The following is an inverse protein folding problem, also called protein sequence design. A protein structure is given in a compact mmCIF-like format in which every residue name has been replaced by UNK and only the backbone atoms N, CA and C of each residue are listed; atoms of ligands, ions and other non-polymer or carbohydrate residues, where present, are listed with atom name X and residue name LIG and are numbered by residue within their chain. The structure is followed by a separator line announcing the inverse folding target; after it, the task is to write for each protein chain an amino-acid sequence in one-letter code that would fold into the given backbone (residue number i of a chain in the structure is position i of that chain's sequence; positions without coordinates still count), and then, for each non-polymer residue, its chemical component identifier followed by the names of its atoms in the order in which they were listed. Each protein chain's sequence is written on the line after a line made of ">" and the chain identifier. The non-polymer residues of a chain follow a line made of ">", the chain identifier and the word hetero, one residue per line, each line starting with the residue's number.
data_IF_250995408692
#
_entry.id   IF_250995408692
#
_cell.length_a   1.000
_cell.length_b   1.000
_cell.length_c   1.000
_cell.angle_alpha   90.00
_cell.angle_beta   90.00
_cell.angle_gamma   90.00
#
_symmetry.space_group_name_H-M   'P 1'
#
loop_
_entity.id
_entity.type
_entity.pdbx_description
1 polymer ?
#
# COMPACT_ATOMS: atom_id res chain seq x y z
N UNK A 1 -7.25 4.37 4.69
CA UNK A 1 -7.34 3.01 5.05
C UNK A 1 -6.67 2.03 4.12
N UNK A 2 -5.37 2.77 4.01
CA UNK A 2 -4.71 1.65 3.18
C UNK A 2 -3.65 0.52 3.43
N UNK A 3 -4.26 0.21 4.71
CA UNK A 3 -3.69 -0.98 4.84
C UNK A 3 -4.71 -2.28 4.90
N UNK A 4 -5.92 -1.49 5.24
CA UNK A 4 -7.03 -2.74 5.53
C UNK A 4 -7.20 -3.50 4.11
N UNK A 5 -8.15 -5.31 4.46
CA UNK A 5 -8.60 -5.98 3.73
C UNK A 5 -9.86 -5.44 2.89
N UNK A 6 -9.92 -5.16 1.28
CA UNK A 6 -11.19 -5.03 0.82
C UNK A 6 -12.16 -6.12 1.61
N UNK A 7 -13.73 -5.54 1.09
CA UNK A 7 -14.72 -5.78 1.70
C UNK A 7 -14.66 -7.25 0.95
N UNK A 8 -14.36 -7.16 -0.49
CA UNK A 8 -14.74 -8.64 -1.38
C UNK A 8 -13.79 -8.15 -2.02
N UNK A 9 -13.17 -9.39 -3.09
CA UNK A 9 -12.43 -9.70 -4.18
C UNK A 9 -12.96 -10.80 -5.21
N UNK A 10 -12.49 -10.67 -6.10
CA UNK A 10 -12.68 -11.80 -7.17
C UNK A 10 -11.67 -13.08 -7.47
N UNK A 11 -11.51 -13.75 -7.77
CA UNK A 11 -10.31 -14.65 -8.20
C UNK A 11 -11.18 -15.74 -8.69
N UNK A 12 -10.14 -16.70 -9.60
CA UNK A 12 -10.49 -17.73 -10.06
C UNK A 12 -10.04 -19.25 -8.78
N UNK A 13 -11.28 -20.11 -8.77
CA UNK A 13 -10.78 -21.71 -8.00
C UNK A 13 -9.60 -22.52 -8.86
N UNK A 14 -8.37 -22.50 -8.36
CA UNK A 14 -7.46 -23.26 -9.23
C UNK A 14 -7.98 -24.64 -9.68
N UNK A 15 -8.93 -25.39 -9.29
CA UNK A 15 -9.60 -26.36 -9.76
C UNK A 15 -10.29 -26.94 -10.82
N UNK A 16 -10.76 -25.45 -10.73
CA UNK A 16 -11.95 -25.75 -11.76
C UNK A 16 -11.81 -24.64 -12.87
N UNK A 17 -11.19 -23.59 -12.97
CA UNK A 17 -10.88 -22.29 -13.12
C UNK A 17 -12.50 -20.93 -13.25
N UNK A 18 -13.37 -21.70 -12.42
CA UNK A 18 -15.01 -20.79 -12.27
C UNK A 18 -14.04 -19.76 -11.37
N UNK A 19 -14.75 -18.43 -12.07
CA UNK A 19 -14.95 -17.04 -11.58
C UNK A 19 -15.63 -17.21 -9.38
N UNK A 20 -14.49 -16.75 -8.83
CA UNK A 20 -15.61 -16.40 -7.17
C UNK A 20 -15.05 -15.47 -6.66
N UNK A 21 -15.91 -15.05 -5.79
CA UNK A 21 -16.30 -14.02 -5.01
C UNK A 21 -15.36 -13.92 -3.75
N UNK A 22 -14.68 -13.90 -3.00
CA UNK A 22 -14.12 -13.84 -1.33
C UNK A 22 -15.18 -12.28 -0.77
N UNK A 23 -15.13 -12.56 0.44
CA UNK A 23 -15.93 -12.08 1.09
C UNK A 23 -15.30 -11.48 2.51
N UNK A 24 -14.34 -11.01 3.18
CA UNK A 24 -14.09 -10.45 3.99
C UNK A 24 -14.53 -10.82 5.66
N UNK A 25 -14.08 -11.34 6.36
CA UNK A 25 -14.73 -12.43 7.10
C UNK A 25 -15.21 -13.49 7.31
N UNK A 26 -15.54 -14.02 6.14
CA UNK A 26 -16.37 -15.26 5.54
C UNK A 26 -15.39 -16.11 5.21
N UNK A 27 -15.89 -17.64 5.52
CA UNK A 27 -14.88 -18.77 5.04
C UNK A 27 -15.49 -19.61 3.87
N UNK A 28 -14.90 -19.95 2.97
CA UNK A 28 -14.98 -20.24 1.34
C UNK A 28 -15.26 -19.25 0.55
N UNK A 29 -15.73 -19.31 -0.81
CA UNK A 29 -16.06 -18.49 -1.54
C UNK A 29 -17.62 -18.43 -2.28
N UNK A 30 -18.27 -17.64 -3.38
CA UNK A 30 -18.88 -17.69 -3.78
C UNK A 30 -19.04 -17.77 -5.21
N UNK A 31 -19.54 -18.79 -5.90
CA UNK A 31 -19.42 -18.32 -7.43
C UNK A 31 -20.07 -17.19 -8.14
N UNK A 32 -19.36 -16.12 -9.08
CA UNK A 32 -19.93 -15.53 -9.45
C UNK A 32 -20.96 -15.21 -10.22
N UNK A 33 -21.94 -14.60 -10.46
CA UNK A 33 -22.89 -14.00 -11.15
C UNK A 33 -22.21 -13.85 -12.76
N UNK A 34 -20.94 -13.25 -12.81
CA UNK A 34 -20.29 -13.42 -14.52
C UNK A 34 -19.72 -14.33 -14.08
N UNK A 35 -18.96 -15.58 -13.91
CA UNK A 35 -18.64 -16.54 -14.58
C UNK A 35 -18.82 -16.93 -15.89
N UNK A 36 -18.18 -17.08 -16.55
CA UNK A 36 -17.91 -18.19 -18.06
C UNK A 36 -17.48 -19.61 -18.17
N UNK A 37 -17.26 -20.55 -19.22
CA UNK A 37 -17.02 -21.59 -19.28
C UNK A 37 -15.09 -21.16 -19.30
N UNK A 38 -14.62 -20.08 -19.72
CA UNK A 38 -13.41 -20.05 -19.98
C UNK A 38 -12.66 -19.36 -18.82
N UNK A 39 -11.79 -20.18 -18.36
CA UNK A 39 -10.48 -20.19 -17.17
C UNK A 39 -10.33 -18.78 -17.85
N UNK A 40 -9.51 -18.18 -18.97
CA UNK A 40 -8.90 -17.18 -18.91
C UNK A 40 -9.56 -16.13 -19.18
N UNK A 41 -11.03 -16.31 -19.60
CA UNK A 41 -11.65 -14.73 -19.79
C UNK A 41 -12.57 -14.92 -17.76
N UNK A 42 -12.48 -15.95 -17.20
CA UNK A 42 -12.96 -15.50 -15.91
C UNK A 42 -11.48 -15.04 -15.22
N UNK A 43 -10.11 -15.29 -15.14
CA UNK A 43 -9.22 -14.65 -15.32
C UNK A 43 -9.15 -13.11 -15.53
N UNK A 44 -9.46 -12.86 -16.63
CA UNK A 44 -9.67 -10.98 -17.09
C UNK A 44 -10.12 -10.47 -16.53
N UNK A 45 -11.52 -11.31 -15.93
CA UNK A 45 -12.86 -10.33 -15.19
C UNK A 45 -12.69 -10.34 -13.84
N UNK A 46 -11.46 -11.37 -13.19
CA UNK A 46 -10.69 -11.33 -11.82
C UNK A 46 -10.08 -9.93 -11.90
N UNK A 47 -9.07 -10.13 -12.66
CA UNK A 47 -7.77 -9.09 -12.96
C UNK A 47 -8.76 -7.33 -12.93
N UNK A 48 -9.54 -7.43 -13.77
CA UNK A 48 -10.06 -6.52 -14.39
C UNK A 48 -11.13 -5.29 -13.27
N UNK A 49 -11.56 -6.58 -12.57
CA UNK A 49 -12.43 -5.99 -11.41
C UNK A 49 -11.64 -6.03 -9.98
N UNK A 50 -11.05 -6.60 -10.23
CA UNK A 50 -9.98 -6.24 -8.66
C UNK A 50 -9.09 -4.61 -8.80
N UNK A 51 -9.07 -4.83 -10.00
CA UNK A 51 -8.07 -3.23 -10.58
C UNK A 51 -8.75 -2.34 -10.28
N UNK A 52 -10.06 -2.35 -11.21
CA UNK A 52 -11.21 -1.29 -10.70
C UNK A 52 -11.57 -1.28 -9.44
N UNK A 53 -11.40 -2.02 -8.34
CA UNK A 53 -11.39 -1.63 -6.77
C UNK A 53 -10.01 -1.28 -6.17
N UNK A 54 -9.20 -1.04 -7.31
CA UNK A 54 -7.75 -0.72 -6.39
C UNK A 54 -6.98 -1.90 -5.63
N UNK A 55 -7.39 -2.99 -5.71
CA UNK A 55 -7.38 -4.18 -5.04
C UNK A 55 -5.47 -4.51 -5.39
N UNK A 56 -4.77 -4.40 -4.38
CA UNK A 56 -3.64 -4.61 -4.30
C UNK A 56 -2.96 -6.53 -4.44
N UNK A 57 -1.86 -7.08 -5.02
CA UNK A 57 -1.86 -8.52 -4.91
C UNK A 57 -1.91 -9.31 -3.78
N UNK A 58 -1.04 -8.10 -2.87
CA UNK A 58 -0.49 -8.93 -1.48
C UNK A 58 -2.31 -8.46 -0.63
N UNK A 59 -2.90 -7.94 -1.04
CA UNK A 59 -4.67 -7.62 -0.94
C UNK A 59 -5.13 -9.19 -1.04
N UNK A 60 -4.93 -9.36 -2.31
CA UNK A 60 -5.90 -10.44 -3.33
C UNK A 60 -5.22 -12.17 -2.68
N UNK A 61 -4.11 -11.82 -2.55
CA UNK A 61 -3.62 -13.57 -1.68
C UNK A 61 -3.70 -13.49 -0.06
N UNK A 62 -3.86 -12.12 0.93
CA UNK A 62 -4.64 -11.83 1.73
C UNK A 62 -5.91 -12.61 2.14
N UNK A 63 -7.14 -11.89 1.04
CA UNK A 63 -8.45 -12.38 1.25
C UNK A 63 -8.33 -13.72 0.89
N UNK A 64 -7.79 -14.50 -0.27
CA UNK A 64 -7.28 -15.58 -0.19
C UNK A 64 -7.47 -16.94 0.79
N UNK A 65 -6.39 -16.59 1.43
CA UNK A 65 -5.64 -17.24 3.05
C UNK A 65 -6.89 -16.91 3.39
N UNK A 66 -6.75 -15.92 4.16
CA UNK A 66 -8.36 -15.27 4.62
C UNK A 66 -9.78 -16.38 5.10
N UNK A 67 -10.00 -16.40 3.40
CA UNK A 67 -11.47 -17.26 3.14
C UNK A 67 -10.75 -18.82 3.52
N UNK A 68 -9.65 -19.74 3.22
CA UNK A 68 -9.52 -20.99 3.33
C UNK A 68 -8.89 -21.27 4.86
N UNK A 69 -8.12 -20.29 5.58
CA UNK A 69 -7.37 -20.76 6.21
C UNK A 69 -8.17 -20.01 7.76
N UNK A 70 -8.85 -19.12 7.87
CA UNK A 70 -9.76 -18.15 8.75
C UNK A 70 -8.63 -17.06 8.87
N UNK A 71 -9.09 -15.68 9.30
CA UNK A 71 -8.74 -14.34 9.13
C UNK A 71 -7.92 -14.07 10.11
N UNK A 72 -7.52 -15.01 11.34
CA UNK A 72 -6.97 -14.68 12.21
C UNK A 72 -5.30 -15.43 12.12
N UNK A 73 -5.33 -15.41 11.06
CA UNK A 73 -3.58 -15.80 10.49
C UNK A 73 -2.80 -15.29 9.88
N UNK A 74 -1.57 -15.11 9.79
CA UNK A 74 -0.66 -14.43 9.53
C UNK A 74 -0.98 -13.76 7.78
N UNK A 75 -1.13 -15.25 7.09
CA UNK A 75 -1.46 -15.09 5.56
C UNK A 75 -2.53 -14.34 5.48
N UNK A 76 -3.90 -13.76 6.14
CA UNK A 76 -4.77 -13.08 6.07
C UNK A 76 -4.62 -11.34 6.32
N UNK A 77 -3.18 -11.46 6.49
CA UNK A 77 -2.16 -10.26 6.16
C UNK A 77 -2.28 -9.68 5.15
N UNK A 78 -2.25 -8.57 4.18
CA UNK A 78 -1.43 -8.34 3.34
C UNK A 78 0.10 -7.80 3.49
N UNK A 79 0.29 -7.27 4.48
CA UNK A 79 2.16 -7.35 4.94
C UNK A 79 2.94 -8.29 4.96
N UNK A 80 1.71 -9.67 5.01
CA UNK A 80 2.68 -10.87 5.39
C UNK A 80 3.59 -11.36 3.61
N UNK A 81 2.94 -10.76 2.82
CA UNK A 81 3.64 -10.82 1.58
C UNK A 81 4.11 -10.14 1.13
N UNK A 82 3.97 -8.75 1.53
CA UNK A 82 5.07 -7.30 1.47
C UNK A 82 6.42 -7.81 2.29
N UNK A 83 6.51 -8.29 3.34
CA UNK A 83 7.35 -8.69 4.27
C UNK A 83 8.45 -9.80 3.27
N UNK A 84 8.02 -10.57 2.94
CA UNK A 84 8.67 -11.95 1.97
C UNK A 84 8.70 -11.42 0.35
N UNK A 85 8.69 -10.49 -0.24
CA UNK A 85 8.76 -10.23 -0.96
C UNK A 85 10.25 -9.93 -1.49
N UNK A 86 10.54 -10.36 -3.03
CA UNK A 86 12.11 -10.31 -3.22
C UNK A 86 12.51 -9.52 -4.23
N UNK A 87 13.58 -8.25 -3.98
CA UNK A 87 13.77 -7.51 -4.90
C UNK A 87 14.86 -8.27 -5.67
N UNK A 88 14.06 -8.02 -7.15
CA UNK A 88 14.97 -8.48 -8.14
C UNK A 88 15.98 -8.32 -9.14
N UNK A 89 15.25 -6.67 -9.37
CA UNK A 89 16.01 -5.53 -9.75
C UNK A 89 15.89 -4.26 -9.65
N UNK A 90 16.79 -3.08 -9.54
CA UNK A 90 16.79 -2.01 -9.50
C UNK A 90 17.51 -0.99 -10.61
N UNK A 91 16.27 -0.04 -10.71
CA UNK A 91 17.07 0.80 -12.42
C UNK A 91 16.88 1.86 -12.16
N UNK A 92 17.82 2.62 -12.47
CA UNK A 92 17.81 4.33 -12.53
C UNK A 92 16.87 4.80 -13.46
N UNK A 93 16.17 5.28 -12.95
CA UNK A 93 14.87 6.24 -14.07
C UNK A 93 14.99 7.61 -14.39
N UNK A 94 14.11 8.17 -15.10
CA UNK A 94 14.01 9.48 -15.29
C UNK A 94 12.54 9.64 -16.43
N UNK A 95 11.62 10.11 -15.71
CA UNK A 95 10.64 10.47 -16.78
C UNK A 95 9.88 11.48 -15.89
N UNK A 96 8.08 10.85 -16.38
CA UNK A 96 7.39 11.35 -15.42
C UNK A 96 6.72 10.34 -14.62
N UNK A 97 5.44 10.86 -13.57
CA UNK A 97 3.85 10.40 -12.92
C UNK A 97 3.06 11.49 -13.68
N UNK A 98 2.55 10.52 -14.24
CA UNK A 98 1.06 10.91 -14.90
C UNK A 98 0.44 10.99 -13.48
N UNK A 99 -0.47 12.05 -12.92
CA UNK A 99 -1.23 11.85 -12.17
C UNK A 99 -2.43 11.46 -12.15
N UNK A 100 -3.16 10.63 -11.58
CA UNK A 100 -4.45 9.82 -11.24
C UNK A 100 -5.50 10.41 -11.66
N UNK A 101 -6.02 11.72 -12.01
CA UNK A 101 -7.19 12.67 -11.84
C UNK A 101 -6.61 14.14 -13.18
N UNK A 102 -5.44 14.17 -12.69
CA UNK A 102 -5.43 15.35 -13.37
C UNK A 102 -4.45 15.11 -15.39
N UNK A 103 -4.73 15.66 -16.24
CA UNK A 103 -3.95 15.26 -17.30
C UNK A 103 -2.32 15.84 -17.36
N UNK A 104 -1.88 16.04 -16.07
CA UNK A 104 -0.58 16.16 -15.63
C UNK A 104 0.05 15.48 -15.64
N UNK A 105 1.74 15.97 -16.31
CA UNK A 105 2.63 15.01 -15.96
C UNK A 105 3.50 15.37 -14.75
N UNK A 106 3.98 14.83 -13.65
CA UNK A 106 5.10 15.31 -12.53
C UNK A 106 6.44 14.50 -13.11
N UNK A 107 7.42 15.47 -13.11
CA UNK A 107 8.43 15.08 -13.52
C UNK A 107 9.19 14.17 -12.08
N UNK A 108 9.97 13.18 -12.21
CA UNK A 108 10.27 12.20 -11.18
C UNK A 108 11.76 11.91 -12.15
N UNK A 109 12.36 11.57 -10.74
CA UNK A 109 14.16 10.72 -11.00
C UNK A 109 14.31 9.96 -9.93
N UNK A 110 14.28 8.63 -10.02
CA UNK A 110 14.40 8.17 -8.86
C UNK A 110 15.07 6.81 -9.11
N UNK A 111 14.69 5.37 -8.59
CA UNK A 111 15.43 4.16 -8.95
C UNK A 111 13.61 3.41 -9.36
N UNK A 112 13.61 2.60 -10.02
CA UNK A 112 12.44 1.48 -10.35
C UNK A 112 13.03 0.31 -10.04
N UNK A 113 12.04 -0.55 -8.97
CA UNK A 113 12.09 -1.75 -8.09
C UNK A 113 11.79 -2.89 -8.59
N UNK A 114 12.01 -3.78 -9.18
CA UNK A 114 10.92 -5.00 -9.64
C UNK A 114 11.20 -5.64 -7.94
N UNK A 115 10.03 -6.04 -7.74
CA UNK A 115 9.78 -7.19 -6.43
C UNK A 115 9.03 -8.41 -7.04
N UNK A 116 9.13 -9.37 -7.11
CA UNK A 116 8.32 -10.72 -6.48
C UNK A 116 7.70 -11.05 -5.45
N UNK A 117 6.56 -11.10 -5.69
CA UNK A 117 5.69 -11.81 -4.55
C UNK A 117 4.45 -12.25 -5.08
N UNK A 118 4.41 -13.60 -4.10
CA UNK A 118 3.89 -14.65 -5.16
C UNK A 118 3.42 -14.99 -6.49
N UNK A 119 4.60 -15.38 -6.58
CA UNK A 119 4.84 -15.68 -8.25
C UNK A 119 4.27 -14.28 -9.16
N UNK A 120 4.26 -12.94 -9.07
CA UNK A 120 3.92 -12.43 -9.40
C UNK A 120 5.16 -11.08 -9.94
N UNK A 121 5.20 -10.31 -10.54
CA UNK A 121 6.68 -9.06 -10.60
C UNK A 121 5.45 -7.73 -10.43
N UNK A 122 5.79 -7.24 -9.21
CA UNK A 122 5.13 -5.98 -8.64
C UNK A 122 6.17 -4.89 -9.16
N UNK A 123 5.89 -3.43 -8.95
CA UNK A 123 6.95 -2.75 -9.79
C UNK A 123 6.55 -1.03 -8.33
N UNK A 124 7.74 -0.52 -8.04
CA UNK A 124 7.71 0.44 -7.01
C UNK A 124 8.95 1.65 -7.59
N UNK A 125 8.76 2.85 -6.71
CA UNK A 125 9.64 3.66 -6.94
C UNK A 125 10.06 3.59 -5.56
N UNK A 126 10.52 4.45 -4.63
CA UNK A 126 10.99 4.84 -3.55
C UNK A 126 9.96 6.41 -3.33
N UNK A 127 9.25 5.91 -2.10
CA UNK A 127 8.25 7.13 -1.49
C UNK A 127 9.28 8.50 -1.77
N UNK A 128 10.37 8.70 -1.45
CA UNK A 128 11.05 9.97 -1.65
C UNK A 128 11.46 10.29 -3.18
N UNK A 129 10.95 9.41 -4.30
CA UNK A 129 10.93 9.93 -5.59
C UNK A 129 9.19 10.30 -5.97
N UNK A 130 8.34 11.04 -5.11
CA UNK A 130 7.35 11.20 -5.18
C UNK A 130 7.36 13.32 -5.18
N UNK A 131 7.24 13.53 -6.52
CA UNK A 131 7.18 14.96 -6.67
C UNK A 131 6.55 15.61 -5.80
N UNK A 132 7.73 16.33 -5.01
CA UNK A 132 7.39 18.00 -4.22
C UNK A 132 5.86 18.37 -4.72
N UNK A 133 5.79 18.68 -6.06
CA UNK A 133 4.29 19.13 -6.41
C UNK A 133 3.07 18.50 -6.32
N UNK A 134 3.37 17.24 -6.66
CA UNK A 134 2.36 16.67 -6.29
C UNK A 134 1.72 16.57 -4.87
N UNK A 135 3.07 15.92 -3.70
CA UNK A 135 2.53 15.97 -2.24
C UNK A 135 1.69 17.37 -1.91
N UNK A 136 2.19 18.36 -2.62
CA UNK A 136 1.56 19.39 -1.72
C UNK A 136 0.66 20.11 -2.65
N UNK A 137 -0.07 19.08 -3.64
CA UNK A 137 -1.17 19.07 -4.24
C UNK A 137 -2.47 19.51 -3.85
N UNK A 138 -3.40 20.57 -3.57
CA UNK A 138 -4.52 21.06 -2.95
C UNK A 138 -5.46 20.36 -3.40
N UNK A 139 -5.42 19.27 -3.86
CA UNK A 139 -6.80 18.45 -4.68
C UNK A 139 -7.62 17.17 -3.99
N UNK A 140 -6.96 16.99 -2.97
CA UNK A 140 -7.42 17.10 -1.71
C UNK A 140 -7.24 15.19 -1.95
N UNK A 141 -6.09 14.99 -2.54
CA UNK A 141 -5.48 13.04 -2.40
C UNK A 141 -4.19 13.07 -1.45
N UNK A 142 -4.38 11.53 -0.84
CA UNK A 142 -3.81 11.47 0.12
C UNK A 142 -2.88 10.01 -0.71
N UNK A 143 -1.28 10.57 -0.70
CA UNK A 143 -0.62 9.00 -1.12
C UNK A 143 -0.55 8.26 0.00
N UNK A 144 -0.22 6.72 -0.77
CA UNK A 144 -0.31 5.79 0.37
C UNK A 144 0.82 4.73 -0.22
N UNK A 145 1.74 4.90 0.14
CA UNK A 145 2.82 3.88 0.53
C UNK A 145 2.58 2.65 1.21
N UNK A 146 3.53 1.60 0.72
CA UNK A 146 3.72 0.18 1.42
C UNK A 146 5.03 0.16 1.97
N UNK A 147 5.02 -0.54 2.98
CA UNK A 147 6.11 -0.96 3.78
C UNK A 147 6.74 -2.24 2.81
N UNK A 148 7.24 -2.55 2.04
CA UNK A 148 7.78 -3.54 1.01
C UNK A 148 9.26 -3.81 1.56
N UNK A 149 9.48 -4.94 2.42
CA UNK A 149 10.62 -5.45 3.38
C UNK A 149 10.80 -4.61 4.44
N UNK A 150 9.74 -3.89 4.84
CA UNK A 150 10.40 -2.46 5.91
C UNK A 150 10.68 -1.09 4.56
N UNK A 151 10.99 -0.90 3.91
CA UNK A 151 11.31 0.39 2.85
C UNK A 151 10.03 0.91 2.88
N UNK A 152 9.72 2.06 2.29
CA UNK A 152 8.40 3.11 1.91
C UNK A 152 7.95 3.04 0.24
N UNK A 153 7.86 2.22 -0.37
CA UNK A 153 7.43 2.49 -1.64
C UNK A 153 5.95 2.29 -2.00
N UNK A 154 6.68 3.19 -3.19
CA UNK A 154 4.91 3.44 -3.87
C UNK A 154 4.79 2.41 -5.35
N UNK A 155 3.43 1.66 -5.16
CA UNK A 155 3.46 0.92 -6.08
C UNK A 155 3.42 1.71 -7.67
N UNK A 156 3.87 1.30 -8.67
CA UNK A 156 3.78 1.74 -9.76
C UNK A 156 3.98 1.01 -11.08
N UNK A 157 3.16 1.29 -12.39
CA UNK A 157 2.50 0.68 -13.50
C UNK A 157 3.46 1.60 -13.98
N UNK A 158 4.12 1.12 -15.25
CA UNK A 158 4.94 1.89 -16.05
C UNK A 158 4.88 1.61 -17.41
N UNK A 159 5.26 2.64 -18.55
CA UNK A 159 5.66 2.21 -19.95
C UNK A 159 7.19 3.11 -20.31
N UNK A 160 7.87 2.54 -20.76
CA UNK A 160 9.28 3.18 -21.18
C UNK A 160 8.99 3.30 -22.60
N UNK A 161 9.15 4.54 -22.55
CA UNK A 161 8.97 5.56 -24.29
C UNK A 161 10.74 4.83 -24.95
N UNK A 162 10.26 5.06 -26.12
CA UNK A 162 11.59 4.85 -27.66
C UNK A 162 13.25 5.69 -26.75
N UNK A 163 12.94 6.86 -26.03
CA UNK A 163 13.99 7.62 -26.01
C UNK A 163 14.36 7.48 -24.25
N UNK A 164 13.97 6.26 -23.79
CA UNK A 164 14.50 5.45 -22.73
C UNK A 164 13.55 6.80 -21.30
N UNK A 165 12.89 7.24 -21.59
CA UNK A 165 11.79 8.10 -20.32
C UNK A 165 10.67 7.03 -19.85
N UNK A 166 10.73 7.19 -18.89
CA UNK A 166 9.74 6.16 -18.29
C UNK A 166 7.95 7.29 -17.58
N UNK A 167 7.66 6.65 -18.06
CA UNK A 167 5.93 7.29 -17.57
C UNK A 167 5.02 6.13 -16.82
N UNK A 168 5.18 6.70 -15.56
CA UNK A 168 4.84 5.78 -14.17
C UNK A 168 3.32 6.31 -14.24
N UNK A 169 2.64 5.42 -13.73
CA UNK A 169 1.42 5.51 -13.39
C UNK A 169 1.07 4.84 -11.89
N UNK A 170 0.83 5.56 -10.75
CA UNK A 170 0.31 5.18 -9.62
C UNK A 170 -0.26 3.92 -9.39
N UNK A 171 0.12 2.93 -9.14
CA UNK A 171 -0.17 1.80 -8.56
C UNK A 171 -1.93 1.91 -7.70
N UNK A 172 -2.68 0.85 -7.93
CA UNK A 172 -3.68 0.06 -6.89
C UNK A 172 -3.84 0.10 -5.70
N UNK A 173 -4.39 1.14 -5.08
CA UNK A 173 -4.38 1.24 -3.08
C UNK A 173 -3.48 2.75 -3.16
N UNK A 174 -2.86 2.91 -3.59
CA UNK A 174 -1.45 3.91 -3.69
C UNK A 174 -2.13 5.66 -3.80
N UNK A 175 -3.29 5.59 -4.02
CA UNK A 175 -3.80 7.08 -3.56
C UNK A 175 -5.48 7.00 -3.28
N UNK A 176 -6.09 7.88 -2.90
CA UNK A 176 -7.04 7.89 -2.25
C UNK A 176 -7.83 9.61 -2.21
N UNK A 177 -8.82 10.41 -3.16
CA UNK A 177 -9.09 11.41 -2.64
C UNK A 177 -10.14 11.26 -1.46
N UNK A 178 -9.41 12.34 -0.29
CA UNK A 178 -9.40 12.69 1.00
C UNK A 178 -9.12 13.67 1.48
N UNK A 179 -10.39 14.35 2.27
CA UNK A 179 -10.08 15.64 2.19
C UNK A 179 -9.91 16.01 4.27
N UNK A 180 -9.05 14.93 4.67
CA UNK A 180 -8.78 14.97 5.89
C UNK A 180 -7.96 16.11 6.36
N UNK A 181 -8.44 16.92 7.20
CA UNK A 181 -8.06 17.92 8.13
C UNK A 181 -7.34 17.68 9.08
N UNK A 182 -5.63 18.17 10.03
CA UNK A 182 -5.48 17.96 11.38
C UNK A 182 -4.73 19.29 11.27
N UNK A 183 -5.52 19.99 12.13
CA UNK A 183 -5.13 21.73 12.64
C UNK A 183 -4.45 22.82 11.59
N UNK A 184 -5.34 22.48 10.46
CA UNK A 184 -5.23 22.86 9.31
C UNK A 184 -4.11 22.56 8.20
N UNK A 185 -3.58 21.29 8.67
CA UNK A 185 -2.88 20.54 7.42
C UNK A 185 -3.84 19.53 6.87
N UNK A 186 -3.41 19.79 5.60
CA UNK A 186 -3.88 18.69 4.39
C UNK A 186 -3.00 17.49 4.29
N UNK A 187 -3.80 16.46 4.35
CA UNK A 187 -2.83 15.22 4.41
C UNK A 187 -2.22 14.58 3.03
N UNK A 188 -1.20 14.91 2.97
CA UNK A 188 -0.23 14.80 1.96
C UNK A 188 0.02 12.71 1.78
N UNK A 189 0.42 12.22 2.46
CA UNK A 189 0.50 10.78 2.40
C UNK A 189 0.00 9.97 3.75
N UNK A 190 -0.06 8.67 4.06
CA UNK A 190 -0.31 7.94 5.77
C UNK A 190 0.06 6.85 5.03
N UNK A 191 0.39 5.94 6.28
CA UNK A 191 0.57 4.32 6.29
C UNK A 191 -0.04 4.16 7.64
N UNK A 192 -1.18 3.37 6.98
CA UNK A 192 -1.75 2.09 8.05
C UNK A 192 -1.05 1.05 8.52
N UNK A 193 -0.84 0.86 9.94
CA UNK A 193 -0.29 0.14 10.62
C UNK A 193 -1.45 -0.75 11.69
N UNK A 194 -1.56 -1.75 11.85
CA UNK A 194 -2.66 -2.19 12.96
C UNK A 194 -3.49 -1.48 13.44
N UNK A 195 -2.88 -0.69 14.63
CA UNK A 195 -3.36 -0.09 15.56
C UNK A 195 -2.67 1.35 15.20
N UNK A 196 -2.44 2.04 14.48
CA UNK A 196 -1.83 3.23 14.57
C UNK A 196 -1.87 3.56 12.68
N UNK A 197 -2.48 4.86 12.33
CA UNK A 197 -1.80 5.75 11.12
C UNK A 197 -0.76 6.84 11.05
N UNK A 198 0.23 6.65 10.44
CA UNK A 198 1.29 7.54 11.04
C UNK A 198 1.11 8.62 9.48
N UNK A 199 1.23 9.76 9.18
CA UNK A 199 0.20 10.75 8.32
C UNK A 199 1.46 11.92 8.03
N UNK A 200 1.86 12.77 7.18
CA UNK A 200 2.46 13.75 6.86
C UNK A 200 1.29 14.57 6.35
N UNK A 201 1.64 15.85 6.50
CA UNK A 201 0.36 17.01 5.87
C UNK A 201 0.94 18.31 5.95
N UNK A 202 0.35 19.26 4.87
CA UNK A 202 0.68 20.53 4.16
C UNK A 202 -0.09 21.81 4.40
N UNK A 203 0.02 22.70 4.96
CA UNK A 203 -0.18 23.54 5.58
C UNK A 203 0.07 25.05 4.32
N UNK A 204 -0.04 25.56 3.30
CA UNK A 204 0.61 26.15 2.74
C UNK A 204 0.43 27.59 3.56
N UNK A 205 -0.23 28.32 4.00
CA UNK A 205 -0.57 29.76 5.33
C UNK A 205 0.11 29.81 6.54
N UNK A 206 0.81 28.36 6.63
CA UNK A 206 1.52 28.30 8.17
C UNK A 206 2.97 28.74 7.90
N UNK A 207 3.98 29.13 9.12
CA UNK A 207 4.97 29.08 9.80
C UNK A 207 6.07 28.00 9.10
N UNK A 208 5.31 26.65 10.12
CA UNK A 208 5.46 25.54 9.73
C UNK A 208 5.21 24.70 8.43
N UNK A 209 5.17 24.53 7.23
CA UNK A 209 4.53 24.25 6.29
C UNK A 209 3.73 23.16 6.12
N UNK A 210 4.85 22.31 6.94
CA UNK A 210 4.68 20.57 6.90
C UNK A 210 4.60 19.86 8.76
N UNK A 211 3.33 18.63 8.80
CA UNK A 211 3.86 18.45 9.69
C UNK A 211 3.63 16.89 9.79
N UNK A 212 4.01 16.03 10.60
CA UNK A 212 4.18 14.35 10.73
C UNK A 212 3.34 14.14 12.06
N UNK A 213 2.28 13.52 12.15
CA UNK A 213 1.43 12.99 13.28
C UNK A 213 0.97 11.27 13.38
N UNK A 214 0.75 10.98 14.24
CA UNK A 214 0.22 9.79 14.09
C UNK A 214 -1.02 9.72 15.07
N UNK A 215 -2.19 9.12 14.63
CA UNK A 215 -3.62 8.35 14.85
C UNK A 215 -3.25 7.07 15.65
N UNK A 216 -3.77 7.25 16.80
CA UNK A 216 -4.49 5.89 17.61
C UNK A 216 -5.32 5.32 17.31
N UNK A 217 -6.16 4.06 17.57
CA UNK A 217 -7.38 3.73 17.65
C UNK A 217 -8.26 4.45 17.64
N UNK A 218 -9.09 4.06 16.86
CA UNK A 218 -10.41 5.56 16.52
C UNK A 218 -10.06 6.92 16.03
N UNK A 219 -9.18 6.92 15.50
CA UNK A 219 -8.62 8.10 15.00
C UNK A 219 -8.30 9.43 16.03
N UNK A 220 -7.64 9.06 16.98
CA UNK A 220 -7.55 9.82 18.53
C UNK A 220 -6.21 10.46 18.23
N UNK A 221 -5.68 11.36 18.32
CA UNK A 221 -4.82 12.23 17.96
C UNK A 221 -3.55 11.88 18.62
N UNK A 222 -2.72 11.60 18.44
CA UNK A 222 -1.53 11.78 19.40
C UNK A 222 -1.01 13.10 19.11
N UNK A 223 -0.50 13.32 20.67
CA UNK A 223 -0.67 14.57 21.14
C UNK A 223 0.71 15.23 20.18
N UNK A 224 1.76 13.92 19.91
CA UNK A 224 2.98 14.64 19.91
C UNK A 224 3.18 14.43 17.88
N UNK A 225 2.97 15.68 17.72
CA UNK A 225 3.03 15.85 16.13
C UNK A 225 4.74 16.99 16.18
N UNK A 226 5.19 16.86 15.12
CA UNK A 226 6.42 17.61 14.82
C UNK A 226 6.21 18.23 13.63
N UNK A 227 6.31 19.59 13.58
CA UNK A 227 6.05 20.59 12.70
C UNK A 227 7.49 21.10 11.92
N UNK A 228 7.66 21.27 10.38
CA UNK A 228 8.91 21.80 10.04
C UNK A 228 8.59 23.15 9.17
N UNK A 229 9.53 23.72 8.79
CA UNK A 229 9.34 24.67 7.86
C UNK A 229 10.23 23.96 6.10
N UNK A 230 11.02 23.06 6.89
CA UNK A 230 11.54 22.47 5.06
C UNK A 230 11.07 21.05 5.06
N UNK A 231 10.68 20.87 3.47
CA UNK A 231 9.75 19.62 3.05
C UNK A 231 10.53 18.64 3.35
N UNK A 232 12.28 18.57 3.11
CA UNK A 232 12.98 17.75 3.29
C UNK A 232 13.12 16.96 4.61
N UNK A 233 13.09 17.97 5.61
CA UNK A 233 13.07 17.42 6.96
C UNK A 233 12.15 16.96 7.40
N UNK A 234 10.15 17.13 6.55
CA UNK A 234 9.02 16.54 7.18
C UNK A 234 8.94 14.81 6.30
N UNK A 235 9.72 14.75 5.05
CA UNK A 235 9.47 13.99 4.85
C UNK A 235 10.71 12.97 5.14
N UNK A 236 12.15 13.13 5.72
CA UNK A 236 12.83 12.13 6.54
C UNK A 236 12.63 12.18 7.71
N UNK A 237 11.50 13.15 8.80
CA UNK A 237 10.69 12.82 9.96
C UNK A 237 9.79 11.44 9.56
N UNK A 238 8.82 11.95 8.56
CA UNK A 238 7.46 10.48 8.53
C UNK A 238 8.43 9.06 8.26
N UNK A 239 9.51 9.25 6.91
CA UNK A 239 9.83 7.46 6.42
C UNK A 239 10.34 7.25 8.09
N UNK A 240 11.35 8.19 8.80
CA UNK A 240 12.04 7.61 9.50
C UNK A 240 11.40 6.62 11.41
N UNK A 241 10.20 7.33 11.15
CA UNK A 241 9.35 7.61 12.11
C UNK A 241 8.21 5.79 12.10
N UNK A 242 8.08 5.84 10.53
CA UNK A 242 7.37 4.86 9.84
C UNK A 242 8.21 3.71 10.35
N UNK A 243 9.31 3.52 9.85
CA UNK A 243 10.29 2.98 9.40
C UNK A 243 10.91 2.06 11.39
N UNK A 244 10.94 3.25 11.65
CA UNK A 244 11.49 2.42 13.13
C UNK A 244 9.93 1.44 13.87
N UNK A 245 9.00 2.33 13.88
CA UNK A 245 7.86 1.82 14.32
C UNK A 245 7.60 0.64 13.95
N UNK A 246 7.53 -0.03 12.99
CA UNK A 246 7.13 -1.06 11.82
C UNK A 246 8.18 -2.00 12.21
N UNK A 247 9.84 -1.49 12.56
CA UNK A 247 10.95 -2.53 12.81
C UNK A 247 10.25 -3.10 14.26
N UNK A 248 10.17 -2.07 14.99
CA UNK A 248 9.54 -2.40 16.74
C UNK A 248 8.32 -3.18 16.55
N UNK A 249 7.11 -3.26 15.66
CA UNK A 249 6.56 -3.65 15.84
C UNK A 249 6.85 -5.52 15.34
N UNK A 250 7.52 -5.36 14.35
CA UNK A 250 8.08 -6.76 13.56
C UNK A 250 8.52 -7.72 14.79
N UNK A 251 9.71 -7.10 15.66
CA UNK A 251 10.55 -7.27 16.98
C UNK A 251 9.49 -8.02 17.66
N UNK A 252 8.22 -7.36 18.03
CA UNK A 252 7.29 -7.24 19.47
C UNK A 252 6.45 -9.14 18.48
N UNK A 253 6.29 -8.75 17.41
CA UNK A 253 5.37 -10.26 16.93
C UNK A 253 6.48 -11.18 17.05
N UNK A 254 7.50 -11.22 16.43
CA UNK A 254 8.48 -12.49 16.52
C UNK A 254 8.98 -13.12 18.16
N UNK A 255 8.87 -12.12 18.87
CA UNK A 255 8.94 -12.36 20.69
C UNK A 255 7.74 -12.97 21.08
N UNK A 256 6.24 -12.51 20.75
CA UNK A 256 5.47 -13.36 20.95
C UNK A 256 5.15 -14.67 20.09
N UNK A 257 5.46 -14.50 18.58
CA UNK A 257 5.28 -15.97 18.69
C UNK A 257 6.45 -17.16 19.13
N UNK A 258 7.11 -16.68 19.49
CA UNK A 258 8.29 -17.44 20.39
C UNK A 258 8.09 -17.76 21.51
N UNK A 259 7.31 -17.21 21.99
CA UNK A 259 7.07 -17.36 23.54
C UNK A 259 5.19 -18.53 23.51
N UNK A 260 4.51 -18.32 22.03
CA UNK A 260 3.15 -19.21 22.43
C UNK A 260 4.16 -20.69 21.65
N UNK A 261 4.92 -20.50 21.18
CA UNK A 261 6.02 -22.00 20.08
C UNK A 261 6.57 -22.26 21.55
N UNK A 262 7.18 -21.98 22.58
CA UNK A 262 7.53 -22.25 23.92
C UNK A 262 6.70 -23.02 24.80
N UNK A 263 5.47 -22.07 24.78
CA UNK A 263 4.10 -22.64 25.87
C UNK A 263 3.12 -23.89 25.40
N UNK A 264 3.40 -23.62 24.34
CA UNK A 264 2.43 -24.59 23.68
C UNK A 264 2.77 -26.07 23.16
N UNK A 265 4.33 -26.28 23.60
CA UNK A 265 5.15 -27.59 23.43
C UNK A 265 4.68 -28.45 25.23
N UNK A 266 3.89 -28.01 25.79
CA UNK A 266 3.81 -28.49 27.00
C UNK A 266 1.82 -29.01 26.95
N UNK A 267 1.90 -29.49 26.08
CA UNK A 267 0.24 -29.87 26.20
C UNK A 267 0.71 -31.40 25.47
#
# INVERSE_FOLDING_TARGET
>A
MSGALPEQCCSILPSTGELIVIKRGERGYYRSEWNTDSREENKNIADFTNSRMGITLAQLEAMICGSMCGWDVPGAQPQFYLDRASKEKSVAITGHIKHPVLSTYFPVKGKLHTYHIMGADAYYIDFSSMPKMMMEERLGYTYHPNLVTGELMIPVSYQQGQNGSYTLYLGNGSFHHTTEQYKGYTMMASVSMEDREIAVGFHSQDSHQYAVWDWQPNHKPNPAHTSFTEYAEAMKCFETHVTMLYALHRHLRRETHKQKDSTGRER
#
